data_IF_336773040422
#
_entry.id   IF_336773040422
#
_cell.length_a   1.000
_cell.length_b   1.000
_cell.length_c   1.000
_cell.angle_alpha   90.00
_cell.angle_beta   90.00
_cell.angle_gamma   90.00
#
_symmetry.space_group_name_H-M   'P 1'
#
loop_
_entity.id
_entity.type
_entity.pdbx_description
1 polymer ?
#
# COMPACT_ATOMS: atom_id res chain seq x y z
N UNK A 1 14.98 -1.69 -16.07
CA UNK A 1 13.78 -2.50 -17.09
C UNK A 1 13.32 -1.07 -18.29
N UNK A 2 13.16 -1.30 -19.15
CA UNK A 2 12.21 -0.37 -20.25
C UNK A 2 11.09 0.15 -19.95
N UNK A 3 10.80 1.22 -19.93
CA UNK A 3 9.10 1.58 -19.63
C UNK A 3 8.46 1.22 -20.95
N UNK A 4 8.91 1.20 -22.10
CA UNK A 4 8.50 0.55 -23.47
C UNK A 4 7.68 -1.13 -23.13
N UNK A 5 8.88 -1.95 -22.47
CA UNK A 5 8.43 -2.73 -21.81
C UNK A 5 7.12 -3.29 -21.11
N UNK A 6 7.16 -2.54 -19.90
CA UNK A 6 6.21 -2.86 -18.80
C UNK A 6 4.86 -1.94 -19.40
N UNK A 7 4.75 -0.95 -20.26
CA UNK A 7 3.93 -0.71 -20.96
C UNK A 7 3.23 -1.35 -22.12
N UNK A 8 3.75 -2.10 -22.99
CA UNK A 8 3.71 -3.79 -23.97
C UNK A 8 2.71 -4.42 -23.09
N UNK A 9 3.67 -5.05 -21.60
CA UNK A 9 2.61 -5.87 -20.70
C UNK A 9 1.32 -5.73 -20.52
N UNK A 10 1.17 -4.59 -20.03
CA UNK A 10 0.04 -3.80 -19.96
C UNK A 10 -0.73 -4.01 -21.25
N UNK A 11 -0.66 -3.43 -22.02
CA UNK A 11 -1.11 -3.42 -23.16
C UNK A 11 -1.91 -5.00 -24.28
N UNK A 12 -0.74 -5.95 -23.87
CA UNK A 12 -0.97 -7.28 -23.99
C UNK A 12 -2.35 -7.85 -23.08
N UNK A 13 -2.25 -7.32 -21.58
CA UNK A 13 -3.61 -7.87 -21.44
C UNK A 13 -5.19 -6.95 -21.39
N UNK A 14 -4.52 -6.08 -21.64
CA UNK A 14 -5.57 -4.90 -22.02
C UNK A 14 -5.67 -4.45 -23.43
N UNK A 15 -6.38 -4.79 -24.00
CA UNK A 15 -6.79 -4.56 -25.59
C UNK A 15 -7.85 -4.00 -26.06
N UNK A 16 -8.15 -2.97 -24.62
CA UNK A 16 -9.23 -2.47 -24.79
C UNK A 16 -8.72 -0.72 -25.67
N UNK A 17 -8.90 0.03 -26.72
CA UNK A 17 -9.11 1.22 -27.43
C UNK A 17 -8.48 2.66 -26.35
N UNK A 18 -9.60 1.91 -25.28
CA UNK A 18 -9.75 3.40 -24.33
C UNK A 18 -8.71 3.59 -23.43
N UNK A 19 -7.79 2.47 -23.40
CA UNK A 19 -6.44 2.34 -22.46
C UNK A 19 -5.81 3.71 -23.07
N UNK A 20 -5.47 4.08 -22.68
CA UNK A 20 -4.09 5.53 -22.85
C UNK A 20 -3.09 5.36 -22.28
N UNK A 21 -2.29 5.87 -23.04
CA UNK A 21 -0.71 5.87 -22.44
C UNK A 21 -0.33 7.54 -22.68
N UNK A 22 0.10 8.08 -21.18
CA UNK A 22 0.17 9.79 -21.26
C UNK A 22 1.89 9.74 -20.93
N UNK A 23 2.45 10.42 -21.56
CA UNK A 23 4.24 10.37 -21.48
C UNK A 23 4.06 11.72 -21.36
N UNK A 24 5.10 11.78 -19.75
CA UNK A 24 5.55 12.84 -19.13
C UNK A 24 7.10 12.89 -19.20
N UNK A 25 8.01 14.02 -19.11
CA UNK A 25 9.18 14.07 -18.75
C UNK A 25 9.31 14.53 -17.59
N UNK A 26 9.80 14.81 -16.46
CA UNK A 26 10.12 14.86 -14.77
C UNK A 26 11.51 15.16 -14.88
N UNK A 27 12.09 16.48 -14.24
CA UNK A 27 13.38 16.82 -13.92
C UNK A 27 14.12 17.68 -14.53
N UNK A 28 14.48 18.71 -14.75
CA UNK A 28 14.68 19.92 -15.29
C UNK A 28 16.35 18.89 -15.99
N UNK A 29 17.18 17.98 -15.46
CA UNK A 29 18.24 17.87 -15.81
C UNK A 29 18.24 16.10 -15.95
N UNK A 30 17.40 15.35 -14.99
CA UNK A 30 17.42 13.63 -15.60
C UNK A 30 16.23 13.62 -16.91
N UNK A 31 15.55 14.54 -16.83
CA UNK A 31 14.07 13.89 -18.03
C UNK A 31 14.00 12.96 -17.71
N UNK A 32 13.43 12.30 -16.83
CA UNK A 32 13.20 10.83 -16.65
C UNK A 32 11.71 10.54 -16.99
N UNK A 33 11.44 9.81 -18.14
CA UNK A 33 10.40 9.50 -18.65
C UNK A 33 9.05 8.42 -17.60
N UNK A 34 8.08 9.41 -17.83
CA UNK A 34 6.97 8.87 -16.75
C UNK A 34 5.78 8.23 -17.47
N UNK A 35 5.08 7.52 -17.67
CA UNK A 35 3.93 7.04 -18.06
C UNK A 35 2.94 6.72 -17.19
N UNK A 36 1.70 7.30 -17.51
CA UNK A 36 0.49 7.58 -16.52
C UNK A 36 -0.46 6.71 -17.49
N UNK A 37 -0.76 5.23 -17.22
CA UNK A 37 -1.42 4.92 -18.11
C UNK A 37 -3.31 4.54 -17.23
N UNK A 38 -4.36 4.32 -18.07
CA UNK A 38 -5.42 4.51 -17.46
C UNK A 38 -6.73 4.32 -18.30
N UNK A 39 -7.79 3.99 -17.78
CA UNK A 39 -8.81 3.73 -19.08
C UNK A 39 -9.62 4.98 -18.88
N UNK A 40 -9.45 5.62 -20.46
CA UNK A 40 -10.54 7.06 -20.21
C UNK A 40 -11.89 7.10 -19.44
N UNK A 41 -12.67 5.89 -20.05
CA UNK A 41 -13.93 6.39 -19.37
C UNK A 41 -14.32 5.67 -18.12
N UNK A 42 -13.22 5.40 -17.18
CA UNK A 42 -13.46 4.63 -15.76
C UNK A 42 -12.72 5.66 -14.81
N UNK A 43 -11.43 6.20 -15.07
CA UNK A 43 -10.40 7.10 -14.63
C UNK A 43 -11.14 8.03 -13.53
N UNK A 44 -10.85 8.47 -12.73
CA UNK A 44 -11.14 9.80 -11.86
C UNK A 44 -10.62 10.57 -12.13
N UNK A 45 -11.09 11.34 -13.15
CA UNK A 45 -10.24 12.71 -13.97
C UNK A 45 -10.04 14.13 -12.85
N UNK A 46 -10.57 14.25 -11.78
CA UNK A 46 -9.88 14.77 -10.77
C UNK A 46 -8.35 14.63 -10.31
N UNK A 47 -8.34 13.07 -9.69
CA UNK A 47 -7.26 12.52 -9.56
C UNK A 47 -6.18 12.69 -10.93
N UNK A 48 -6.36 11.99 -11.77
CA UNK A 48 -5.56 12.54 -13.21
C UNK A 48 -5.54 14.10 -13.55
N UNK A 49 -5.78 15.29 -13.00
CA UNK A 49 -5.72 16.50 -13.47
C UNK A 49 -4.39 16.86 -12.25
N UNK A 50 -5.10 16.45 -10.96
CA UNK A 50 -4.00 16.60 -9.70
C UNK A 50 -2.76 16.33 -10.19
N UNK A 51 -2.42 14.51 -10.22
CA UNK A 51 -1.36 13.87 -10.82
C UNK A 51 -0.39 15.01 -12.18
N UNK A 52 -1.39 15.17 -13.03
CA UNK A 52 -0.85 15.73 -14.39
C UNK A 52 -0.02 17.22 -13.90
N UNK A 53 -0.82 18.13 -13.04
CA UNK A 53 -0.59 19.23 -12.59
C UNK A 53 0.72 19.44 -11.83
N UNK A 54 0.70 17.99 -10.87
CA UNK A 54 2.20 18.01 -10.12
C UNK A 54 2.98 17.32 -10.63
N UNK A 55 2.98 16.97 -12.13
CA UNK A 55 4.53 16.23 -12.64
C UNK A 55 4.38 17.64 -13.14
N UNK A 56 3.75 18.34 -13.85
CA UNK A 56 4.29 19.11 -15.16
C UNK A 56 4.90 20.35 -14.09
N UNK A 57 4.60 20.61 -12.53
CA UNK A 57 5.26 21.52 -11.72
C UNK A 57 6.21 20.95 -11.14
N UNK A 58 6.57 19.84 -11.14
CA UNK A 58 7.47 19.31 -10.07
C UNK A 58 8.93 19.79 -10.53
N UNK A 59 9.48 20.91 -9.94
CA UNK A 59 10.91 21.39 -10.32
C UNK A 59 12.00 20.92 -9.28
N UNK A 60 12.11 19.45 -9.56
CA UNK A 60 13.64 19.04 -8.95
C UNK A 60 14.37 18.85 -10.45
N UNK A 61 15.59 18.53 -9.84
CA UNK A 61 17.09 18.87 -10.36
C UNK A 61 16.77 16.90 -11.35
N UNK A 62 16.52 16.42 -10.40
CA UNK A 62 16.49 14.55 -10.92
C UNK A 62 15.84 14.01 -10.24
N UNK A 63 15.70 12.40 -10.51
CA UNK A 63 14.52 11.76 -9.66
C UNK A 63 16.02 10.66 -9.17
N UNK A 64 16.47 11.24 -7.87
CA UNK A 64 17.70 10.35 -7.76
C UNK A 64 16.92 8.51 -7.50
N UNK A 65 15.85 8.38 -6.74
CA UNK A 65 15.24 7.15 -6.41
C UNK A 65 14.26 6.86 -7.32
N UNK A 66 14.40 7.71 -8.63
CA UNK A 66 13.54 7.64 -9.57
C UNK A 66 11.78 7.26 -9.21
N UNK A 67 11.74 6.01 -8.66
CA UNK A 67 10.21 6.01 -8.06
C UNK A 67 9.74 6.60 -7.13
N UNK A 68 10.57 6.31 -5.98
CA UNK A 68 10.25 6.80 -4.73
C UNK A 68 10.22 8.30 -4.66
N UNK A 69 10.90 8.84 -5.01
CA UNK A 69 11.10 10.54 -5.34
C UNK A 69 9.88 10.85 -6.27
N UNK A 70 9.37 10.33 -7.13
CA UNK A 70 8.47 10.62 -7.65
C UNK A 70 7.26 10.75 -6.44
N UNK A 71 6.72 9.49 -6.23
CA UNK A 71 5.66 9.18 -5.21
C UNK A 71 6.33 10.58 -4.55
N UNK A 72 7.03 10.65 -3.78
CA UNK A 72 6.98 12.45 -2.50
C UNK A 72 6.73 13.60 -3.44
N UNK A 73 7.06 13.74 -4.74
CA UNK A 73 6.75 14.37 -5.32
C UNK A 73 5.19 14.54 -5.66
N UNK A 74 4.23 13.41 -5.61
CA UNK A 74 3.26 13.12 -6.03
C UNK A 74 2.46 13.35 -5.22
N UNK A 75 2.75 12.59 -3.70
CA UNK A 75 1.74 13.09 -2.36
C UNK A 75 2.18 14.50 -2.08
N UNK A 76 0.97 15.11 -0.98
CA UNK A 76 1.35 16.01 -0.09
C UNK A 76 1.81 15.81 0.95
N UNK A 77 2.99 16.40 1.30
CA UNK A 77 3.78 16.36 2.54
C UNK A 77 2.13 16.08 3.84
N UNK A 78 2.63 14.78 4.43
CA UNK A 78 1.50 14.61 5.87
C UNK A 78 2.14 13.65 6.53
N UNK A 79 3.12 14.75 8.13
CA UNK A 79 3.59 13.73 8.80
C UNK A 79 2.47 13.09 9.79
N UNK A 80 1.03 13.54 9.97
CA UNK A 80 0.34 12.68 10.98
C UNK A 80 -0.06 11.75 10.09
N UNK A 81 -0.24 11.62 8.82
CA UNK A 81 -1.02 10.30 7.84
C UNK A 81 0.18 9.08 8.32
N UNK A 82 0.26 8.19 8.88
CA UNK A 82 0.92 6.91 8.54
C UNK A 82 0.75 5.93 7.58
N UNK A 83 -0.52 6.22 6.90
CA UNK A 83 -1.08 5.35 6.14
C UNK A 83 -0.51 5.22 4.68
N UNK A 84 0.28 4.49 4.00
CA UNK A 84 0.68 4.57 2.77
C UNK A 84 -0.54 5.07 1.66
N UNK A 85 -0.25 5.68 0.95
CA UNK A 85 -1.29 6.62 -0.57
C UNK A 85 -1.22 5.96 -2.00
N UNK A 86 0.26 4.98 -1.85
CA UNK A 86 0.49 4.49 -3.16
C UNK A 86 0.56 3.33 -2.81
N UNK A 87 0.31 2.30 -3.92
CA UNK A 87 0.66 0.79 -3.50
C UNK A 87 1.99 0.53 -4.86
N UNK A 88 2.55 0.06 -4.50
CA UNK A 88 3.19 -0.72 -5.79
C UNK A 88 3.12 -1.89 -5.70
N UNK A 89 3.94 -2.00 -7.22
CA UNK A 89 3.20 -3.70 -7.46
C UNK A 89 4.48 -4.00 -9.01
N UNK A 90 4.86 -4.91 -8.86
CA UNK A 90 6.14 -5.41 -9.95
C UNK A 90 5.30 -6.38 -10.75
N UNK A 91 3.84 -6.96 -10.78
CA UNK A 91 3.16 -7.81 -11.26
C UNK A 91 2.20 -6.72 -12.42
N UNK A 92 2.29 -7.21 -13.70
CA UNK A 92 1.38 -6.86 -14.45
C UNK A 92 0.16 -7.04 -14.50
N UNK A 93 -0.25 -8.32 -14.30
CA UNK A 93 -1.23 -8.98 -14.23
C UNK A 93 -2.31 -8.13 -12.63
N UNK A 94 -1.40 -7.48 -11.41
CA UNK A 94 -2.13 -6.89 -10.65
C UNK A 94 -2.69 -5.49 -11.10
N UNK A 95 -1.57 -4.66 -11.79
CA UNK A 95 -1.77 -3.26 -12.09
C UNK A 95 -2.82 -3.52 -13.48
N UNK A 96 -2.56 -4.25 -14.31
CA UNK A 96 -3.63 -4.48 -15.27
C UNK A 96 -5.08 -4.78 -14.79
N UNK A 97 -5.37 -5.25 -13.94
CA UNK A 97 -6.58 -5.48 -12.78
C UNK A 97 -7.05 -4.05 -12.58
N UNK A 98 -5.98 -3.45 -11.43
CA UNK A 98 -6.08 -1.86 -11.15
C UNK A 98 -6.97 -1.18 -11.98
N UNK A 99 -5.93 -0.85 -13.38
CA UNK A 99 -6.58 -0.27 -14.59
C UNK A 99 -8.07 -0.40 -15.27
N UNK A 100 -8.20 -2.29 -14.71
CA UNK A 100 -9.83 -2.00 -15.29
C UNK A 100 -10.63 -1.75 -14.52
N UNK A 101 -10.57 -2.08 -13.00
CA UNK A 101 -10.97 -1.22 -11.89
C UNK A 101 -11.16 0.20 -11.61
N UNK A 102 -10.64 0.80 -12.52
CA UNK A 102 -10.54 2.35 -12.48
C UNK A 102 -9.44 3.44 -12.40
N UNK A 103 -8.18 2.76 -11.34
CA UNK A 103 -6.95 3.13 -10.91
C UNK A 103 -6.54 3.28 -12.12
N UNK A 104 -5.82 4.77 -11.48
CA UNK A 104 -4.47 5.43 -12.24
C UNK A 104 -2.96 4.59 -12.38
N UNK A 105 -2.13 4.04 -13.07
CA UNK A 105 -1.25 3.67 -12.84
C UNK A 105 0.22 4.67 -13.76
N UNK A 106 1.02 5.14 -12.67
CA UNK A 106 2.10 5.70 -12.87
C UNK A 106 3.54 4.81 -13.10
N UNK A 107 4.04 4.59 -14.31
CA UNK A 107 5.26 3.90 -14.55
C UNK A 107 6.22 4.90 -14.94
N UNK A 108 7.15 4.57 -13.97
CA UNK A 108 9.06 5.46 -14.02
C UNK A 108 9.71 4.70 -14.74
N UNK A 109 10.43 5.34 -15.87
CA UNK A 109 11.80 4.82 -16.42
C UNK A 109 13.02 4.29 -15.20
N UNK A 110 13.75 3.11 -15.70
CA UNK A 110 14.10 2.44 -15.18
C UNK A 110 13.72 2.20 -13.53
N UNK A 111 12.63 1.43 -13.38
CA UNK A 111 11.89 1.02 -12.11
C UNK A 111 11.02 0.10 -12.90
N UNK A 112 11.13 -1.30 -11.93
CA UNK A 112 10.78 -2.55 -12.32
C UNK A 112 9.01 -2.79 -11.88
N UNK A 113 8.65 -1.62 -11.11
CA UNK A 113 7.43 -1.50 -10.35
C UNK A 113 6.78 -0.71 -10.76
N UNK A 114 5.55 -0.45 -10.93
CA UNK A 114 4.00 0.53 -11.44
C UNK A 114 3.78 1.17 -9.76
N UNK A 115 3.82 1.92 -9.61
CA UNK A 115 2.63 2.97 -8.70
C UNK A 115 1.00 3.15 -9.23
N UNK A 116 0.25 2.60 -7.88
CA UNK A 116 -1.55 2.61 -7.98
C UNK A 116 -1.75 3.83 -7.64
N UNK A 117 -2.59 4.10 -7.93
CA UNK A 117 -3.22 5.62 -7.46
C UNK A 117 -4.68 5.29 -7.99
N UNK A 118 -5.97 5.45 -6.96
CA UNK A 118 -5.92 6.53 -5.70
C UNK A 118 -5.45 4.25 -4.86
N UNK A 119 -4.87 4.68 -3.62
CA UNK A 119 -5.18 3.37 -2.85
C UNK A 119 -6.21 3.61 -1.48
N UNK A 120 -6.82 2.73 -1.33
CA UNK A 120 -7.79 2.58 -0.27
C UNK A 120 -6.69 1.68 1.18
N UNK A 121 -7.35 2.28 2.44
CA UNK A 121 -7.08 1.24 3.08
C UNK A 121 -6.88 -0.30 3.21
N UNK A 122 -8.26 -0.66 2.40
CA UNK A 122 -8.97 -2.14 2.24
C UNK A 122 -7.90 -2.91 1.09
N UNK A 123 -7.33 -1.54 -0.13
CA UNK A 123 -6.45 -2.55 -0.53
C UNK A 123 -5.06 -3.32 -0.08
N UNK A 124 -4.66 -2.78 0.80
CA UNK A 124 -3.66 -3.35 1.74
C UNK A 124 -3.97 -4.97 1.93
N UNK A 125 -5.49 -5.30 2.16
CA UNK A 125 -5.61 -6.56 2.64
C UNK A 125 -5.75 -7.60 1.37
N UNK A 126 -5.68 -6.98 0.41
CA UNK A 126 -5.50 -7.65 -1.10
C UNK A 126 -4.42 -7.90 -1.51
N UNK A 127 -4.15 -9.50 -1.49
CA UNK A 127 -2.83 -10.10 -1.67
C UNK A 127 -3.38 -10.12 -3.27
N UNK A 128 -2.33 -10.06 -4.19
CA UNK A 128 -2.18 -10.39 -6.10
C UNK A 128 -2.62 -12.02 -6.00
N UNK A 129 -2.11 -12.64 -5.24
CA UNK A 129 -2.57 -14.55 -5.61
C UNK A 129 -4.13 -14.68 -5.23
N UNK A 130 -4.69 -13.64 -4.62
CA UNK A 130 -5.90 -13.92 -4.39
C UNK A 130 -7.00 -13.99 -5.72
N UNK A 131 -6.21 -13.43 -6.90
CA UNK A 131 -7.26 -13.59 -7.71
C UNK A 131 -7.01 -14.77 -8.67
N UNK A 132 -6.04 -15.76 -8.13
CA UNK A 132 -6.06 -16.83 -8.23
C UNK A 132 -6.97 -18.08 -8.12
N UNK A 133 -7.48 -17.62 -7.38
CA UNK A 133 -8.17 -18.56 -6.42
C UNK A 133 -9.90 -18.49 -7.07
N UNK A 134 -10.71 -19.43 -6.59
CA UNK A 134 -11.96 -19.34 -6.82
C UNK A 134 -12.82 -17.70 -6.27
N UNK A 135 -13.50 -17.19 -6.36
CA UNK A 135 -13.98 -16.05 -6.33
C UNK A 135 -14.70 -16.48 -4.47
N UNK A 136 -14.77 -17.11 -4.40
CA UNK A 136 -15.19 -17.67 -3.12
C UNK A 136 -14.41 -17.36 -2.04
N UNK A 137 -13.60 -18.11 -2.44
CA UNK A 137 -11.66 -18.79 -1.57
C UNK A 137 -11.05 -16.94 -1.14
N UNK A 138 -10.77 -17.00 -2.79
CA UNK A 138 -10.10 -15.15 -2.26
C UNK A 138 -11.32 -14.28 -1.49
N UNK A 139 -12.29 -14.25 -1.18
CA UNK A 139 -13.29 -13.23 -0.59
C UNK A 139 -12.65 -13.52 0.62
N UNK A 140 -12.84 -15.14 0.98
CA UNK A 140 -12.75 -15.80 2.45
C UNK A 140 -11.05 -15.22 3.29
N UNK A 141 -10.19 -15.53 2.14
CA UNK A 141 -8.93 -15.12 2.65
C UNK A 141 -8.57 -13.34 2.83
N UNK A 142 -9.55 -12.88 1.91
CA UNK A 142 -9.32 -11.09 2.59
C UNK A 142 -9.99 -11.25 3.95
N UNK A 143 -11.58 -11.56 3.85
CA UNK A 143 -12.33 -11.59 5.35
C UNK A 143 -11.24 -11.88 6.58
N UNK A 144 -10.41 -12.89 6.27
CA UNK A 144 -9.62 -13.75 7.15
C UNK A 144 -8.47 -12.55 7.22
N UNK A 145 -8.06 -11.82 6.73
CA UNK A 145 -6.66 -10.96 6.90
C UNK A 145 -7.29 -9.65 7.67
N UNK A 146 -8.56 -9.22 7.29
CA UNK A 146 -9.34 -8.07 8.48
C UNK A 146 -9.57 -8.64 9.41
N UNK A 147 -10.21 -9.94 9.75
CA UNK A 147 -10.46 -9.91 11.20
C UNK A 147 -9.25 -10.27 11.74
N UNK A 148 -7.91 -11.04 11.60
CA UNK A 148 -6.41 -11.31 12.11
C UNK A 148 -6.06 -9.82 11.95
N UNK A 149 -6.12 -8.39 11.26
CA UNK A 149 -5.79 -7.39 11.39
C UNK A 149 -6.39 -6.84 12.99
N UNK A 150 -7.76 -6.22 12.46
CA UNK A 150 -8.26 -6.12 14.09
C UNK A 150 -8.27 -6.81 15.21
N UNK A 151 -8.00 -7.71 15.32
CA UNK A 151 -7.72 -9.09 16.35
C UNK A 151 -6.33 -8.50 16.91
N UNK A 152 -5.35 -8.72 15.98
CA UNK A 152 -3.63 -8.18 16.57
C UNK A 152 -4.05 -6.66 17.22
N UNK A 153 -5.09 -5.66 16.40
CA UNK A 153 -4.60 -4.00 17.17
C UNK A 153 -5.45 -4.51 18.24
N UNK A 154 -6.76 -4.88 18.56
CA UNK A 154 -7.25 -4.75 19.63
C UNK A 154 -6.90 -5.42 20.80
N UNK A 155 -6.73 -7.15 20.46
CA UNK A 155 -6.76 -7.71 21.12
C UNK A 155 -5.76 -7.63 22.51
N UNK A 156 -4.02 -7.01 22.13
CA UNK A 156 -3.17 -6.90 22.87
C UNK A 156 -3.38 -5.84 24.02
N UNK A 157 -4.12 -4.29 23.46
CA UNK A 157 -4.68 -3.74 24.44
C UNK A 157 -5.48 -4.17 25.35
N UNK A 158 -6.30 -4.48 24.66
CA UNK A 158 -8.03 -5.10 25.71
C UNK A 158 -7.13 -6.32 26.45
N UNK A 159 -6.40 -6.80 26.55
CA UNK A 159 -5.72 -7.82 27.71
C UNK A 159 -4.96 -7.18 28.46
N UNK A 160 -3.76 -5.89 27.73
CA UNK A 160 -3.36 -5.13 28.55
C UNK A 160 -4.40 -4.41 29.74
N UNK A 161 -5.34 -3.94 29.45
CA UNK A 161 -6.39 -3.29 30.09
C UNK A 161 -7.14 -4.63 31.31
N UNK A 162 -7.03 -5.71 30.65
CA UNK A 162 -7.32 -6.51 31.37
C UNK A 162 -6.58 -6.88 33.12
N UNK A 163 -5.39 -6.78 32.28
CA UNK A 163 -4.22 -7.23 33.28
C UNK A 163 -4.39 -6.01 34.40
N UNK A 164 -4.71 -4.83 34.31
CA UNK A 164 -5.10 -3.68 34.79
C UNK A 164 -6.10 -3.29 35.93
N UNK A 165 -7.29 -4.22 34.99
CA UNK A 165 -8.28 -3.98 35.66
C UNK A 165 -9.11 -4.92 36.05
N UNK A 166 -8.88 -6.30 36.50
CA UNK A 166 -8.99 -7.59 37.02
C UNK A 166 -10.78 -7.75 36.62
N UNK A 167 -11.92 -6.91 37.89
CA UNK A 167 -12.91 -6.31 38.02
C UNK A 167 -13.56 -6.54 36.54
N UNK A 168 -13.00 -6.31 35.64
CA UNK A 168 -13.76 -5.94 34.24
C UNK A 168 -14.27 -7.34 33.37
N UNK A 169 -13.37 -8.36 34.20
CA UNK A 169 -13.08 -10.26 33.53
C UNK A 169 -13.88 -11.20 34.44
N UNK A 170 -14.95 -11.85 33.31
CA UNK A 170 -15.54 -13.00 34.12
C UNK A 170 -15.06 -13.81 34.21
N UNK A 171 -15.58 -14.64 35.19
CA UNK A 171 -14.51 -15.49 36.13
C UNK A 171 -13.80 -16.42 35.26
N UNK A 172 -14.71 -16.86 34.22
CA UNK A 172 -14.04 -17.82 33.05
C UNK A 172 -13.18 -17.86 32.44
N UNK A 173 -12.53 -16.32 32.74
CA UNK A 173 -11.26 -15.57 31.88
C UNK A 173 -10.04 -15.29 33.12
N UNK A 174 -10.35 -15.71 34.01
CA UNK A 174 -9.23 -15.20 35.25
C UNK A 174 -7.82 -16.02 35.02
N UNK A 175 -7.76 -17.12 34.49
CA UNK A 175 -7.05 -17.80 33.97
C UNK A 175 -5.97 -16.76 33.02
N UNK A 176 -5.98 -15.87 32.66
CA UNK A 176 -5.44 -14.80 31.36
C UNK A 176 -4.26 -14.15 32.45
N UNK A 177 -4.65 -13.87 33.59
CA UNK A 177 -4.16 -12.79 34.43
C UNK A 177 -3.06 -13.75 34.96
N UNK A 178 -1.70 -12.98 34.93
CA UNK A 178 -0.24 -13.27 35.65
C UNK A 178 -0.38 -12.77 37.05
N UNK A 179 -0.43 -13.84 37.86
CA UNK A 179 -0.50 -13.67 39.38
C UNK A 179 0.77 -13.62 39.84
N UNK A 180 1.92 -14.30 38.73
CA UNK A 180 3.28 -13.28 39.65
C UNK A 180 3.79 -12.00 38.96
N UNK A 181 4.46 -11.47 40.20
CA UNK A 181 5.17 -10.11 40.48
C UNK A 181 6.31 -10.17 38.97
N UNK A 182 6.14 -9.88 37.70
CA UNK A 182 7.34 -9.80 37.39
C UNK A 182 8.23 -9.11 37.68
N UNK A 183 9.30 -8.30 37.23
CA UNK A 183 10.23 -7.69 37.75
C UNK A 183 10.88 -6.65 36.57
N UNK A 184 9.91 -6.08 35.92
CA UNK A 184 9.84 -5.69 34.63
C UNK A 184 8.22 -5.73 34.40
N UNK A 185 7.49 -4.36 34.12
CA UNK A 185 6.61 -4.05 34.13
C UNK A 185 6.15 -4.69 32.70
N UNK A 186 4.72 -5.35 32.85
CA UNK A 186 4.40 -5.67 31.25
C UNK A 186 4.38 -5.23 30.29
N UNK A 187 3.96 -3.48 30.56
CA UNK A 187 4.26 -2.38 29.28
C UNK A 187 5.29 -2.60 28.31
N UNK A 188 6.41 -2.64 30.00
CA UNK A 188 7.91 -2.55 28.98
C UNK A 188 8.19 -3.94 28.78
N UNK A 189 7.88 -5.44 28.73
CA UNK A 189 7.99 -6.26 28.15
C UNK A 189 7.62 -6.28 26.81
N UNK A 190 6.36 -5.87 26.61
CA UNK A 190 5.77 -5.81 25.73
C UNK A 190 6.47 -5.00 24.69
N UNK A 191 7.03 -3.47 24.75
CA UNK A 191 7.84 -2.62 23.68
C UNK A 191 8.81 -3.27 23.52
N UNK A 192 9.80 -3.87 24.67
CA UNK A 192 10.73 -4.07 24.50
C UNK A 192 10.82 -5.50 23.23
N UNK A 193 10.14 -6.40 23.67
CA UNK A 193 9.79 -7.58 22.39
C UNK A 193 9.23 -6.98 20.97
N UNK A 194 8.36 -6.22 20.94
CA UNK A 194 8.21 -4.92 19.60
C UNK A 194 9.26 -4.54 18.93
N UNK A 195 10.17 -4.12 19.64
CA UNK A 195 11.76 -3.11 19.21
C UNK A 195 12.26 -4.03 18.54
N UNK A 196 12.70 -5.48 19.56
CA UNK A 196 13.19 -6.60 19.11
C UNK A 196 12.68 -7.44 17.61
N UNK A 197 11.38 -7.51 17.97
CA UNK A 197 11.26 -8.06 16.55
C UNK A 197 11.44 -7.26 15.11
N UNK A 198 11.01 -6.01 15.31
CA UNK A 198 11.69 -5.00 14.16
C UNK A 198 12.56 -4.63 14.12
N UNK A 199 13.98 -4.78 14.99
CA UNK A 199 15.01 -4.92 14.73
C UNK A 199 15.60 -6.58 14.28
N UNK A 200 14.79 -7.29 14.10
CA UNK A 200 15.44 -8.63 12.96
C UNK A 200 14.74 -8.55 11.84
N UNK A 201 13.67 -7.33 11.03
CA UNK A 201 13.18 -7.57 10.28
C UNK A 201 14.07 -6.35 9.52
N UNK A 202 15.13 -5.49 9.80
CA UNK A 202 16.48 -4.35 9.44
C UNK A 202 17.37 -5.75 8.91
#
# INVERSE_FOLDING_TARGET
>A
ETLIFNTALIRRRIRDPKLIYEYVQVGSRSKTDVVLCYLEDKVDRQLLDKVRKKLNNTEVEGLSLSQESLAECLLPKQWLNPLPRIRFTERPDTASASILEGNLIVLTDNTPSAMILPTHFFDFFQEANDYYFPPLIGTYLKLVRIVIFFLTLFFTPCWYLALRCPGLLPDSLHFILIEETAAIPVLAQLLIIEVMIDGLRL
#
